data_IF_593639434914
#
_entry.id   IF_593639434914
#
_cell.length_a   1.000
_cell.length_b   1.000
_cell.length_c   1.000
_cell.angle_alpha   90.00
_cell.angle_beta   90.00
_cell.angle_gamma   90.00
#
_symmetry.space_group_name_H-M   'P 1'
#
loop_
_entity.id
_entity.type
_entity.pdbx_description
1 polymer ?
#
# COMPACT_ATOMS: atom_id res chain seq x y z
N UNK A 1 8.35 15.02 -6.35
CA UNK A 1 8.05 13.95 -5.51
C UNK A 1 9.18 14.05 -4.43
N UNK A 2 8.46 13.96 -3.16
CA UNK A 2 9.56 14.28 -2.07
C UNK A 2 9.35 12.93 -1.15
N UNK A 3 10.07 11.84 -0.85
CA UNK A 3 9.86 11.22 -0.02
C UNK A 3 11.17 11.18 1.23
N UNK A 4 10.35 11.45 2.69
CA UNK A 4 10.95 11.15 3.64
C UNK A 4 10.57 10.44 4.73
N UNK A 5 11.48 10.09 5.39
CA UNK A 5 11.42 9.44 6.74
C UNK A 5 10.53 10.47 7.76
N UNK A 6 9.69 11.00 8.19
CA UNK A 6 9.67 11.88 8.72
C UNK A 6 9.55 11.65 10.79
N UNK A 7 10.67 12.87 11.07
CA UNK A 7 9.94 13.35 12.71
C UNK A 7 8.89 13.82 12.45
N UNK A 8 7.64 13.70 13.24
CA UNK A 8 6.58 14.16 13.62
C UNK A 8 6.50 15.29 13.83
N UNK A 9 7.16 16.33 13.99
CA UNK A 9 6.89 17.81 14.59
C UNK A 9 6.72 18.66 13.83
N UNK A 10 6.27 18.38 12.21
CA UNK A 10 6.06 19.24 10.65
C UNK A 10 5.04 19.07 10.35
N UNK A 11 4.32 18.55 11.31
CA UNK A 11 2.63 18.23 10.41
C UNK A 11 1.55 19.78 10.40
N UNK A 12 1.92 20.57 11.01
CA UNK A 12 0.97 21.61 11.21
C UNK A 12 0.93 22.54 9.95
N UNK A 13 1.54 22.70 9.18
CA UNK A 13 1.84 24.03 8.02
C UNK A 13 1.69 23.08 6.79
N UNK A 14 1.30 22.12 6.46
CA UNK A 14 0.54 21.19 4.83
C UNK A 14 -1.17 21.60 5.02
N UNK A 15 -1.78 22.57 4.84
CA UNK A 15 -3.20 22.29 4.40
C UNK A 15 -4.01 21.87 3.18
N UNK A 16 -2.38 21.78 2.17
CA UNK A 16 -3.23 21.38 0.93
C UNK A 16 -2.08 20.31 0.18
N UNK A 17 -1.87 19.59 1.02
CA UNK A 17 -0.67 18.24 0.56
C UNK A 17 -1.57 17.09 1.03
N UNK A 18 -1.61 16.10 -0.15
CA UNK A 18 -2.03 14.95 0.28
C UNK A 18 -1.39 14.22 0.96
N UNK A 19 -1.34 13.72 2.28
CA UNK A 19 -0.12 12.93 2.71
C UNK A 19 -0.54 11.15 2.40
N UNK A 20 0.29 10.78 1.99
CA UNK A 20 -0.15 9.22 1.33
C UNK A 20 0.67 8.57 2.82
N UNK A 21 0.91 7.39 3.58
CA UNK A 21 1.59 6.46 3.98
C UNK A 21 1.68 5.63 3.50
N UNK A 22 2.70 4.41 3.65
CA UNK A 22 2.98 3.51 3.56
C UNK A 22 3.59 2.83 5.11
N UNK A 23 2.88 2.22 5.27
CA UNK A 23 3.20 1.61 6.61
C UNK A 23 3.82 -0.11 6.60
N UNK A 24 5.25 -0.04 6.69
CA UNK A 24 5.94 -1.77 6.20
C UNK A 24 6.06 -2.13 7.47
N UNK A 25 4.97 -3.11 7.96
CA UNK A 25 5.38 -4.18 8.96
C UNK A 25 5.81 -5.23 8.95
N UNK A 26 6.97 -5.35 9.34
CA UNK A 26 8.00 -6.97 9.74
C UNK A 26 9.19 -6.26 8.35
N UNK A 27 9.43 -7.43 8.21
CA UNK A 27 10.55 -7.80 7.12
C UNK A 27 10.59 -7.45 5.77
N UNK A 28 9.64 -6.68 5.61
CA UNK A 28 8.90 -6.44 4.28
C UNK A 28 9.38 -4.63 3.59
N UNK A 29 10.23 -5.52 2.51
CA UNK A 29 10.99 -4.23 1.58
C UNK A 29 10.27 -4.07 0.08
N UNK A 30 9.79 -3.30 -0.31
CA UNK A 30 10.26 -2.47 -1.79
C UNK A 30 10.88 -2.10 -2.22
N UNK A 31 11.24 -2.32 -3.72
CA UNK A 31 12.41 -1.98 -4.41
C UNK A 31 11.62 -1.54 -5.91
N UNK A 32 11.72 -0.39 -6.34
CA UNK A 32 11.34 0.36 -7.81
C UNK A 32 12.57 0.44 -7.91
N UNK A 33 12.71 -0.27 -9.54
CA UNK A 33 13.81 0.11 -10.08
C UNK A 33 13.06 0.29 -11.78
N UNK A 34 13.54 2.22 -11.74
CA UNK A 34 12.95 2.29 -13.53
C UNK A 34 12.10 2.65 -13.92
N UNK A 35 10.78 2.80 -12.57
CA UNK A 35 9.44 2.71 -12.85
C UNK A 35 9.07 4.16 -13.89
N UNK A 36 8.22 4.13 -14.71
CA UNK A 36 7.65 4.75 -15.79
C UNK A 36 6.55 4.82 -16.33
N UNK A 37 5.75 5.33 -16.03
CA UNK A 37 4.19 5.01 -16.30
C UNK A 37 3.31 6.23 -16.79
N UNK A 38 2.70 6.14 -17.65
CA UNK A 38 1.61 7.11 -18.84
C UNK A 38 0.12 6.70 -18.58
N UNK A 39 -0.55 7.37 -18.42
CA UNK A 39 -1.76 7.48 -19.01
C UNK A 39 -1.83 7.66 -20.26
N UNK A 40 -2.32 7.05 -21.34
CA UNK A 40 -2.22 7.09 -22.67
C UNK A 40 -1.47 8.09 -23.04
N UNK A 41 -1.08 9.11 -22.83
CA UNK A 41 -0.18 10.45 -23.56
C UNK A 41 0.15 11.18 -22.86
N UNK A 42 0.09 10.81 -20.82
CA UNK A 42 0.43 11.76 -20.16
C UNK A 42 1.25 10.66 -19.24
N UNK A 43 2.60 11.16 -19.46
CA UNK A 43 3.21 10.97 -18.34
C UNK A 43 3.22 11.49 -16.88
N UNK A 44 3.27 10.29 -16.07
CA UNK A 44 2.90 10.38 -14.90
C UNK A 44 3.93 10.12 -13.75
N UNK A 45 4.56 9.03 -14.28
CA UNK A 45 5.76 8.51 -13.07
C UNK A 45 6.81 8.14 -14.57
N UNK A 46 8.31 8.74 -14.00
CA UNK A 46 9.06 9.20 -14.49
C UNK A 46 10.50 8.57 -14.44
N UNK A 47 11.13 7.49 -14.63
CA UNK A 47 12.02 7.09 -14.58
C UNK A 47 12.50 6.96 -12.83
N UNK A 48 11.09 6.07 -12.06
CA UNK A 48 11.27 6.35 -10.57
C UNK A 48 12.06 4.94 -9.57
N UNK A 49 12.82 5.20 -9.12
CA UNK A 49 14.14 4.35 -8.25
C UNK A 49 13.71 4.78 -7.02
N UNK A 50 13.54 3.83 -5.88
CA UNK A 50 13.09 4.13 -4.54
C UNK A 50 13.61 3.01 -3.86
N UNK A 51 13.69 2.35 -3.14
CA UNK A 51 13.68 1.41 -1.94
C UNK A 51 12.77 2.05 -0.80
N UNK A 52 11.57 1.13 -0.25
CA UNK A 52 10.92 1.37 1.08
C UNK A 52 11.76 0.45 1.91
N UNK A 53 12.43 1.00 3.02
CA UNK A 53 12.71 0.13 4.31
C UNK A 53 12.00 -0.42 4.71
N UNK A 54 12.19 -1.85 5.31
CA UNK A 54 11.35 -2.51 6.40
C UNK A 54 11.55 -2.14 7.57
N UNK A 55 10.35 -2.47 8.16
CA UNK A 55 10.33 -1.35 10.03
C UNK A 55 10.37 -0.28 10.20
N UNK A 56 9.80 0.50 8.82
CA UNK A 56 9.86 2.18 8.83
C UNK A 56 8.55 2.81 8.52
N UNK A 57 8.07 3.80 9.14
CA UNK A 57 7.19 4.58 8.31
C UNK A 57 7.85 5.18 7.37
N UNK A 58 7.22 5.46 5.99
CA UNK A 58 7.51 6.17 4.96
C UNK A 58 6.35 6.88 4.29
N UNK A 59 6.44 8.09 4.24
CA UNK A 59 5.64 9.08 3.77
C UNK A 59 5.60 9.78 2.22
N UNK A 60 5.38 9.58 1.37
CA UNK A 60 5.10 10.15 0.54
C UNK A 60 4.20 11.46 -0.22
N UNK A 61 5.26 12.43 -0.26
CA UNK A 61 4.21 14.13 0.41
C UNK A 61 4.75 14.23 -1.60
N UNK A 62 3.55 15.43 -2.05
CA UNK A 62 3.72 16.42 -3.11
C UNK A 62 2.69 16.86 -3.72
N UNK A 63 2.15 18.00 -4.22
CA UNK A 63 1.48 18.22 -5.04
C UNK A 63 -0.06 17.49 -5.70
N UNK A 64 -1.06 17.93 -5.55
CA UNK A 64 -2.12 17.21 -6.29
C UNK A 64 -1.53 17.00 -7.93
N UNK A 65 -1.91 15.30 -7.91
CA UNK A 65 -1.72 15.18 -9.34
C UNK A 65 0.05 14.85 -9.82
N UNK A 66 0.64 14.87 -9.21
CA UNK A 66 2.26 14.22 -9.19
C UNK A 66 2.84 13.35 -9.21
N UNK A 67 1.11 12.27 -8.93
CA UNK A 67 1.57 10.65 -9.42
C UNK A 67 1.76 9.82 -8.19
N UNK A 68 1.74 10.43 -6.85
CA UNK A 68 1.67 9.76 -5.64
C UNK A 68 0.18 8.32 -5.87
N UNK A 69 -0.99 8.49 -5.93
CA UNK A 69 -1.74 7.34 -5.85
C UNK A 69 -1.58 6.34 -7.28
N UNK A 70 -0.96 6.72 -8.32
CA UNK A 70 -0.33 5.88 -9.79
C UNK A 70 0.79 4.96 -8.71
N UNK A 71 1.69 5.58 -7.91
CA UNK A 71 2.60 5.18 -7.59
C UNK A 71 2.13 4.14 -6.76
N UNK A 72 1.73 3.95 -5.29
CA UNK A 72 0.58 3.74 -4.66
C UNK A 72 0.04 2.08 -5.52
N UNK A 73 -0.74 2.85 -6.74
CA UNK A 73 -1.69 1.74 -7.38
C UNK A 73 -0.06 0.55 -8.21
N UNK A 74 0.22 0.91 -8.46
CA UNK A 74 1.54 -0.14 -8.24
C UNK A 74 1.54 -1.11 -7.79
N UNK A 75 2.54 -0.45 -5.67
CA UNK A 75 2.53 -1.12 -5.31
C UNK A 75 1.69 -2.34 -4.58
N UNK A 76 0.24 -1.64 -4.49
CA UNK A 76 -0.31 -3.08 -4.26
C UNK A 76 -1.57 -3.50 -5.04
N UNK A 77 -0.75 -3.15 -6.58
CA UNK A 77 -0.92 -4.53 -7.92
C UNK A 77 -2.49 -3.91 -8.69
N UNK A 78 -2.83 -2.83 -8.14
CA UNK A 78 -3.72 -2.39 -9.45
C UNK A 78 -3.28 -2.11 -10.70
N UNK A 79 -2.05 -1.59 -10.91
CA UNK A 79 -1.50 -1.30 -11.91
C UNK A 79 -0.48 -2.22 -12.36
N UNK A 80 0.02 -3.04 -13.43
CA UNK A 80 1.42 -3.66 -13.40
C UNK A 80 2.06 -2.60 -13.37
N UNK A 81 3.38 -3.23 -12.95
CA UNK A 81 4.93 -3.14 -12.87
C UNK A 81 5.87 -3.42 -13.59
N UNK A 82 5.36 -4.39 -14.33
CA UNK A 82 6.39 -4.66 -15.85
C UNK A 82 7.67 -4.98 -14.81
N UNK A 83 7.94 -5.88 -14.14
CA UNK A 83 8.99 -6.60 -13.43
C UNK A 83 9.96 -5.40 -12.62
N UNK A 84 9.19 -4.29 -12.34
CA UNK A 84 10.04 -2.80 -11.97
C UNK A 84 9.74 -2.76 -10.92
N UNK A 85 9.54 -3.39 -10.29
CA UNK A 85 9.05 -3.79 -8.81
C UNK A 85 9.22 -5.03 -7.78
N UNK A 86 10.23 -5.04 -6.97
CA UNK A 86 10.13 -6.16 -6.01
C UNK A 86 9.97 -6.09 -4.58
N UNK A 87 9.07 -7.49 -4.02
CA UNK A 87 8.60 -7.35 -2.39
C UNK A 87 9.54 -7.97 -1.98
N UNK A 88 10.50 -7.81 -0.91
CA UNK A 88 11.43 -8.83 -0.43
C UNK A 88 12.16 -9.70 -1.51
N UNK A 89 13.17 -8.74 -2.65
CA UNK A 89 13.24 -9.37 -3.59
C UNK A 89 13.03 -10.13 -4.46
N UNK A 90 11.56 -10.60 -4.47
CA UNK A 90 10.77 -11.14 -5.49
C UNK A 90 10.28 -10.07 -5.86
N UNK A 91 9.80 -10.32 -7.62
CA UNK A 91 8.84 -9.84 -8.34
C UNK A 91 7.30 -9.32 -8.04
N UNK A 92 7.27 -8.82 -7.95
CA UNK A 92 6.06 -8.31 -7.31
C UNK A 92 4.61 -8.94 -8.16
N UNK A 93 4.85 -9.16 -9.06
CA UNK A 93 3.59 -9.73 -9.99
C UNK A 93 3.74 -11.45 -9.91
N UNK A 94 4.63 -11.60 -9.22
CA UNK A 94 5.28 -13.24 -9.18
C UNK A 94 3.95 -13.72 -7.62
N UNK A 95 3.65 -13.10 -7.05
CA UNK A 95 3.68 -13.51 -5.89
C UNK A 95 1.55 -13.60 -5.97
N UNK A 96 1.02 -15.19 -5.44
CA UNK A 96 0.06 -15.38 -5.48
C UNK A 96 -0.94 -14.28 -4.71
N UNK A 97 -2.60 -14.16 -5.18
CA UNK A 97 -2.91 -12.97 -4.65
C UNK A 97 -2.91 -13.34 -2.99
N UNK A 98 -3.44 -14.42 -2.37
CA UNK A 98 -3.50 -14.83 -1.06
C UNK A 98 -2.11 -13.92 -0.50
N UNK A 99 -0.65 -14.90 -1.05
CA UNK A 99 0.54 -14.76 -0.49
C UNK A 99 0.78 -13.43 -0.26
N UNK A 100 0.61 -12.45 -1.14
CA UNK A 100 0.39 -10.72 -1.28
C UNK A 100 -0.33 -10.19 -0.20
N UNK A 101 -1.69 -10.82 0.14
CA UNK A 101 -2.56 -10.35 0.71
C UNK A 101 -2.09 -10.50 2.10
N UNK A 102 -1.51 -10.92 2.77
CA UNK A 102 -0.61 -11.81 3.68
C UNK A 102 0.45 -10.69 4.27
N UNK A 103 1.32 -9.91 2.99
CA UNK A 103 2.32 -8.90 3.01
C UNK A 103 1.55 -7.76 3.51
N UNK A 104 1.17 -8.05 2.35
CA UNK A 104 0.41 -6.12 2.49
C UNK A 104 -0.84 -5.63 2.42
N UNK A 105 -1.59 -4.91 3.24
CA UNK A 105 -2.54 -4.49 3.62
C UNK A 105 -2.79 -2.66 2.77
N UNK A 106 -3.93 -2.99 2.21
CA UNK A 106 -4.07 -1.07 1.84
C UNK A 106 -5.63 -0.24 2.50
N UNK A 107 -5.26 0.44 2.98
CA UNK A 107 -6.14 1.34 2.90
C UNK A 107 -6.66 2.78 2.54
N UNK A 108 -7.15 2.56 1.32
CA UNK A 108 -8.22 3.57 0.29
C UNK A 108 -8.66 4.42 1.26
N UNK A 109 -8.59 6.13 0.43
CA UNK A 109 -9.52 6.98 1.00
C UNK A 109 -10.57 7.15 0.37
N UNK A 110 -11.32 6.30 -0.27
CA UNK A 110 -12.65 6.33 -0.84
C UNK A 110 -13.48 5.98 0.02
N UNK A 111 -14.45 6.75 0.65
CA UNK A 111 -15.74 6.36 1.60
C UNK A 111 -17.00 6.01 0.79
N UNK A 112 -16.59 4.55 0.41
CA UNK A 112 -17.31 3.79 -0.03
C UNK A 112 -18.74 3.66 0.77
N UNK A 113 -19.71 3.92 0.41
CA UNK A 113 -21.08 4.24 1.60
C UNK A 113 -21.28 2.62 1.65
N UNK A 114 -20.80 1.54 1.41
CA UNK A 114 -20.83 0.02 1.65
C UNK A 114 -20.44 -0.25 2.77
N UNK A 115 -19.70 0.31 3.31
CA UNK A 115 -18.97 0.29 5.00
C UNK A 115 -20.09 0.43 5.73
N UNK A 116 -20.96 1.40 5.99
CA UNK A 116 -21.65 2.21 6.87
C UNK A 116 -22.97 0.88 7.48
N UNK A 117 -22.96 -0.41 7.06
CA UNK A 117 -23.67 -1.24 7.19
C UNK A 117 -23.26 -2.40 7.71
N UNK A 118 -21.68 -2.08 8.24
CA UNK A 118 -20.74 -2.98 8.61
C UNK A 118 -19.98 -2.76 9.97
N UNK A 119 -20.89 -4.05 10.89
CA UNK A 119 -20.04 -3.33 12.39
C UNK A 119 -18.26 -3.47 12.59
N UNK A 120 -18.02 -2.32 13.37
CA UNK A 120 -16.45 -2.54 13.03
C UNK A 120 -15.32 -3.87 13.37
N UNK A 121 -16.17 -4.47 14.09
CA UNK A 121 -15.29 -5.28 14.66
C UNK A 121 -15.08 -6.79 13.00
N UNK A 122 -16.71 -6.50 12.34
CA UNK A 122 -16.21 -7.67 11.27
C UNK A 122 -15.42 -6.79 10.20
N UNK A 123 -15.24 -5.43 10.33
CA UNK A 123 -14.25 -4.98 9.29
C UNK A 123 -12.77 -5.34 9.83
N UNK A 124 -12.65 -5.67 11.26
CA UNK A 124 -11.14 -6.16 11.64
C UNK A 124 -11.05 -7.46 11.10
N UNK A 125 -11.90 -8.12 11.60
CA UNK A 125 -11.72 -9.69 10.90
C UNK A 125 -11.78 -9.67 9.52
N UNK A 126 -12.17 -8.72 8.79
CA UNK A 126 -12.21 -8.69 7.33
C UNK A 126 -10.26 -9.12 7.19
N UNK A 127 -9.56 -8.13 7.50
CA UNK A 127 -8.25 -8.36 7.85
C UNK A 127 -7.54 -9.79 8.07
N UNK A 128 -7.95 -10.56 8.24
CA UNK A 128 -7.94 -11.97 8.65
C UNK A 128 -8.19 -13.23 7.69
N UNK A 129 -8.86 -12.60 6.57
CA UNK A 129 -8.92 -13.17 5.21
C UNK A 129 -8.09 -13.88 4.80
N UNK A 130 -6.81 -13.05 4.71
CA UNK A 130 -6.02 -14.07 3.92
C UNK A 130 -5.48 -15.11 4.65
N UNK A 131 -5.36 -15.55 6.31
CA UNK A 131 -4.83 -16.53 6.80
C UNK A 131 -6.18 -17.70 7.22
N UNK A 132 -7.03 -17.53 6.83
CA UNK A 132 -7.67 -18.67 6.59
C UNK A 132 -7.65 -19.68 6.05
N UNK A 133 -7.53 -20.88 6.25
CA UNK A 133 -7.53 -22.43 5.83
C UNK A 133 -8.48 -22.53 4.69
N UNK A 134 -10.03 -22.41 5.06
CA UNK A 134 -10.59 -22.79 4.16
C UNK A 134 -11.97 -22.03 3.92
N UNK A 135 -12.94 -22.35 3.63
CA UNK A 135 -14.25 -21.49 3.22
C UNK A 135 -14.75 -21.72 4.31
N UNK A 136 -15.07 -20.86 5.67
CA UNK A 136 -15.30 -21.39 6.91
C UNK A 136 -15.52 -20.26 7.44
N UNK A 137 -15.69 -20.50 9.13
CA UNK A 137 -15.94 -19.23 9.75
C UNK A 137 -14.49 -18.72 10.15
N UNK A 138 -13.84 -17.58 11.12
CA UNK A 138 -12.88 -17.18 11.50
C UNK A 138 -12.64 -18.07 12.65
N UNK A 139 -11.19 -18.69 12.93
CA UNK A 139 -10.56 -19.30 14.55
C UNK A 139 -11.21 -18.39 15.37
N UNK A 140 -11.19 -18.67 16.77
CA UNK A 140 -11.20 -18.52 17.82
C UNK A 140 -9.34 -17.56 17.76
N UNK A 141 -8.75 -18.14 17.73
CA UNK A 141 -7.30 -17.16 17.14
C UNK A 141 -7.48 -15.94 16.10
N UNK A 142 -8.26 -16.10 15.32
CA UNK A 142 -8.36 -15.01 14.33
C UNK A 142 -9.25 -14.25 15.01
N UNK A 143 -10.13 -14.33 16.07
CA UNK A 143 -11.05 -13.38 16.98
C UNK A 143 -10.39 -12.55 17.68
N UNK A 144 -9.67 -13.20 18.51
CA UNK A 144 -8.58 -12.88 19.38
C UNK A 144 -7.03 -12.12 19.28
N UNK A 145 -7.19 -12.21 17.79
CA UNK A 145 -5.79 -11.28 17.11
C UNK A 145 -6.72 -10.27 16.51
N UNK A 146 -7.91 -10.24 16.17
CA UNK A 146 -8.84 -9.10 15.85
C UNK A 146 -9.47 -8.25 17.09
#
# INVERSE_FOLDING_TARGET
MIIRTPHLDYYESLQTQWLVYIISIGDTMYQINQLSFSYEKKEVLKNISITFPNNKITAIIGPNGCGKSTLLSHLYRLLPSKDKITLNQKPLESYKGREFAQLVAVLTQSRDSMIDDFLVKDIVLMGRYPYKQHFGTYSADDVKIA
#
